data_IF_858806776952
#
_entry.id   IF_858806776952
#
_cell.length_a   1.000
_cell.length_b   1.000
_cell.length_c   1.000
_cell.angle_alpha   90.00
_cell.angle_beta   90.00
_cell.angle_gamma   90.00
#
_symmetry.space_group_name_H-M   'P 1'
#
loop_
_entity.id
_entity.type
_entity.pdbx_description
1 polymer ?
#
# COMPACT_ATOMS: atom_id res chain seq x y z
N UNK A 1 3.51 -13.50 13.01
CA UNK A 1 4.69 -14.37 11.67
C UNK A 1 4.41 -13.52 10.69
N UNK A 2 5.58 -13.29 9.87
CA UNK A 2 6.14 -12.17 9.36
C UNK A 2 5.96 -12.52 7.76
N UNK A 3 4.79 -13.15 6.92
CA UNK A 3 4.34 -13.24 5.96
C UNK A 3 2.86 -12.44 5.64
N UNK A 4 3.08 -11.90 4.40
CA UNK A 4 2.71 -11.16 3.94
C UNK A 4 1.34 -12.05 3.26
N UNK A 5 0.37 -11.67 2.76
CA UNK A 5 -1.17 -12.71 2.14
C UNK A 5 -0.52 -13.56 1.16
N UNK A 6 0.41 -12.66 0.08
CA UNK A 6 0.92 -13.34 -0.76
C UNK A 6 2.38 -14.23 -0.65
N UNK A 7 2.59 -14.60 0.51
CA UNK A 7 3.63 -15.10 0.75
C UNK A 7 5.29 -14.81 0.65
N UNK A 8 5.34 -13.14 0.13
CA UNK A 8 6.29 -12.66 0.60
C UNK A 8 6.92 -12.47 1.49
N UNK A 9 8.15 -12.00 1.98
CA UNK A 9 8.60 -11.74 3.39
C UNK A 9 8.48 -10.40 3.63
N UNK A 10 8.25 -9.60 4.35
CA UNK A 10 7.27 -8.04 4.46
C UNK A 10 9.12 -7.23 4.11
N UNK A 11 8.73 -6.95 3.03
CA UNK A 11 9.76 -5.49 2.80
C UNK A 11 9.18 -4.04 2.83
N UNK A 12 9.87 -2.58 3.24
CA UNK A 12 9.26 -1.83 3.05
C UNK A 12 8.97 -1.42 1.42
N UNK A 13 7.81 -0.77 1.02
CA UNK A 13 6.92 -1.02 -0.33
C UNK A 13 6.16 -1.82 -0.48
N UNK A 14 6.02 -2.37 0.55
CA UNK A 14 4.93 -3.19 0.51
C UNK A 14 3.51 -2.61 1.05
N UNK A 15 2.06 -2.29 0.69
CA UNK A 15 0.70 -2.17 1.18
C UNK A 15 -0.31 -2.90 1.69
N UNK A 16 -0.70 -3.17 2.63
CA UNK A 16 -1.81 -3.38 2.55
C UNK A 16 -3.06 -2.46 1.99
N UNK A 17 -3.97 -3.22 1.30
CA UNK A 17 -5.33 -2.36 0.59
C UNK A 17 -6.45 -3.38 0.64
N UNK A 18 -7.20 -2.42 0.26
CA UNK A 18 -8.82 -3.15 0.36
C UNK A 18 -8.68 -3.64 -1.28
N UNK A 19 -8.43 -4.89 -2.10
CA UNK A 19 -8.40 -5.18 -3.29
C UNK A 19 -9.98 -4.52 -4.40
N UNK A 20 -10.89 -4.30 -3.16
CA UNK A 20 -11.95 -3.60 -4.52
C UNK A 20 -11.90 -1.95 -4.91
N UNK A 21 -10.61 -1.56 -4.09
CA UNK A 21 -10.49 -0.05 -4.49
C UNK A 21 -8.91 -0.07 -5.05
N UNK A 22 -7.72 -0.65 -4.56
CA UNK A 22 -6.42 -0.82 -5.09
C UNK A 22 -6.41 -2.38 -5.50
N UNK A 23 -6.81 -2.41 -6.81
CA UNK A 23 -5.83 -3.95 -7.31
C UNK A 23 -4.72 -4.99 -6.36
N UNK A 24 -4.98 -6.08 -6.29
CA UNK A 24 -3.72 -6.33 -5.88
C UNK A 24 -2.49 -6.43 -7.25
N UNK A 25 -1.36 -6.28 -6.34
CA UNK A 25 -0.29 -5.86 -7.12
C UNK A 25 -0.44 -4.98 -7.99
N UNK A 26 -1.05 -3.50 -7.90
CA UNK A 26 -0.86 -2.52 -8.32
C UNK A 26 0.37 -1.14 -7.75
N UNK A 27 1.16 -0.96 -8.45
CA UNK A 27 2.02 -0.34 -8.37
C UNK A 27 1.54 1.32 -7.70
N UNK A 28 1.67 1.98 -6.92
CA UNK A 28 1.28 3.06 -5.90
C UNK A 28 2.39 3.86 -5.91
N UNK A 29 1.79 5.42 -5.53
CA UNK A 29 2.57 6.53 -5.22
C UNK A 29 1.80 6.88 -4.33
N UNK A 30 2.84 6.96 -2.95
CA UNK A 30 2.03 8.26 -1.55
C UNK A 30 2.48 9.07 -1.71
N UNK A 31 1.56 10.43 -1.65
CA UNK A 31 2.18 11.42 -1.65
C UNK A 31 1.79 11.97 0.03
N UNK A 32 2.42 11.98 1.38
CA UNK A 32 2.22 12.75 2.44
C UNK A 32 2.19 14.03 2.42
N UNK A 33 1.19 14.95 3.78
CA UNK A 33 1.28 15.95 3.66
C UNK A 33 2.46 17.20 3.73
N UNK A 34 3.22 17.02 4.17
CA UNK A 34 4.58 17.46 3.65
C UNK A 34 5.30 17.75 2.35
N UNK A 35 4.58 16.84 1.62
CA UNK A 35 4.90 16.83 -0.12
C UNK A 35 6.01 16.39 -0.25
N UNK A 36 6.66 15.34 0.87
CA UNK A 36 7.36 13.80 0.47
C UNK A 36 6.28 12.81 -0.09
N UNK A 37 7.21 11.71 -1.19
CA UNK A 37 5.99 10.59 -1.04
C UNK A 37 6.93 9.56 -1.83
N UNK A 38 6.44 8.08 -1.40
CA UNK A 38 6.90 7.05 -1.60
C UNK A 38 6.44 5.83 -2.55
N UNK A 39 7.17 5.40 -3.20
CA UNK A 39 6.51 4.33 -4.15
C UNK A 39 6.23 3.17 -3.40
N UNK A 40 5.13 2.57 -3.59
CA UNK A 40 4.82 0.90 -3.16
C UNK A 40 3.88 0.46 -4.09
N UNK A 41 4.02 -1.41 -3.60
CA UNK A 41 3.23 -2.21 -4.05
C UNK A 41 1.99 -2.55 -3.37
N UNK A 42 0.90 -2.98 -3.37
CA UNK A 42 -0.23 -3.76 -3.04
C UNK A 42 0.07 -5.25 -2.81
N UNK A 43 0.63 -5.64 -2.08
CA UNK A 43 1.09 -7.37 -2.39
C UNK A 43 0.34 -7.96 -0.97
N UNK A 44 -0.36 -6.78 -0.31
CA UNK A 44 -1.07 -7.76 0.88
C UNK A 44 -2.70 -6.92 1.13
N UNK A 45 -3.45 -7.50 2.05
CA UNK A 45 -4.82 -7.66 2.35
C UNK A 45 -5.11 -7.55 3.51
N UNK A 46 -5.74 -6.83 4.20
CA UNK A 46 -6.32 -6.99 5.78
C UNK A 46 -7.79 -6.98 5.08
N UNK A 47 -8.63 -7.88 6.24
CA UNK A 47 -9.73 -8.12 6.80
C UNK A 47 -10.13 -6.66 7.44
N UNK A 48 -9.41 -6.26 8.19
CA UNK A 48 -9.78 -4.90 8.95
C UNK A 48 -9.56 -3.89 7.82
N UNK A 49 -8.70 -3.80 6.72
CA UNK A 49 -8.38 -2.66 5.96
C UNK A 49 -9.53 -2.48 4.81
N UNK A 50 -10.53 -2.41 5.10
CA UNK A 50 -11.99 -1.73 4.45
C UNK A 50 -11.83 -0.61 3.72
N UNK A 51 -12.44 -0.01 2.20
CA UNK A 51 -12.44 1.30 1.77
C UNK A 51 -10.77 1.94 1.76
N UNK A 52 -11.62 3.36 1.95
CA UNK A 52 -10.03 4.18 1.07
C UNK A 52 -9.20 4.43 2.46
N UNK A 53 -8.72 2.90 3.27
CA UNK A 53 -7.56 2.77 4.79
C UNK A 53 -6.69 1.95 3.48
N UNK A 54 -5.38 2.19 3.56
CA UNK A 54 -4.22 1.87 3.61
C UNK A 54 -3.16 1.03 4.97
N UNK A 55 -2.67 0.18 4.70
CA UNK A 55 -1.51 0.25 5.76
C UNK A 55 0.10 -0.05 5.48
N UNK A 56 0.79 0.55 6.05
CA UNK A 56 2.20 0.81 5.50
C UNK A 56 2.98 0.65 6.05
N UNK A 57 3.47 -0.90 5.32
CA UNK A 57 4.95 -1.83 6.23
C UNK A 57 5.82 -1.08 6.72
N UNK A 58 6.44 -0.97 7.80
CA UNK A 58 7.81 -0.02 8.05
C UNK A 58 8.45 -0.95 8.72
N UNK A 59 9.70 -0.60 8.62
CA UNK A 59 10.88 -1.82 9.45
C UNK A 59 10.77 -1.86 10.88
N UNK A 60 10.18 -1.32 11.45
CA UNK A 60 10.26 -1.03 13.01
C UNK A 60 8.75 -0.66 13.48
N UNK A 61 8.75 -1.26 14.62
CA UNK A 61 7.69 -0.03 15.61
C UNK A 61 7.62 1.18 15.74
N UNK A 62 8.94 1.69 16.03
CA UNK A 62 9.40 2.91 16.52
C UNK A 62 9.15 4.06 15.60
N UNK A 63 9.49 2.99 13.86
CA UNK A 63 8.92 3.56 12.36
C UNK A 63 7.46 3.72 12.31
N UNK A 64 6.74 2.96 12.73
CA UNK A 64 5.33 3.13 12.93
C UNK A 64 4.75 3.81 13.65
N UNK A 65 4.93 4.14 15.34
CA UNK A 65 4.58 4.93 15.99
C UNK A 65 4.51 6.35 15.59
N UNK A 66 6.21 6.45 15.08
CA UNK A 66 6.46 8.05 14.69
C UNK A 66 5.68 8.44 13.71
N UNK A 67 5.27 7.48 12.97
CA UNK A 67 4.82 7.90 11.73
C UNK A 67 3.33 8.08 11.83
N UNK A 68 2.57 7.36 12.67
CA UNK A 68 1.12 7.19 13.11
C UNK A 68 0.25 7.36 12.03
N UNK A 69 -1.15 7.43 12.62
CA UNK A 69 -2.07 7.26 11.42
C UNK A 69 -2.05 9.27 10.69
N UNK A 70 -2.13 8.96 9.13
CA UNK A 70 -1.92 10.30 8.64
C UNK A 70 -3.28 9.86 7.46
N UNK A 71 -3.85 11.19 6.89
CA UNK A 71 -4.23 11.56 5.85
C UNK A 71 -3.54 11.70 4.40
N UNK A 72 -3.33 10.65 3.79
CA UNK A 72 -2.26 10.68 2.57
C UNK A 72 -3.18 10.50 1.41
N UNK A 73 -2.35 10.92 0.07
CA UNK A 73 -3.04 10.71 -1.04
C UNK A 73 -2.22 9.53 -1.86
N UNK A 74 -3.22 8.91 -2.36
CA UNK A 74 -2.41 7.54 -2.82
C UNK A 74 -3.02 7.40 -4.71
N UNK A 75 -1.98 7.65 -5.63
CA UNK A 75 -2.30 7.57 -6.72
C UNK A 75 -1.76 6.33 -7.25
N UNK A 76 -2.81 5.58 -8.04
CA UNK A 76 -2.30 4.47 -8.91
C UNK A 76 -1.59 4.53 -10.12
N UNK A 77 -0.14 4.15 -9.83
CA UNK A 77 0.99 4.47 -10.83
C UNK A 77 0.38 3.42 -12.14
N UNK A 78 0.49 2.01 -11.77
CA UNK A 78 0.38 0.75 -12.45
C UNK A 78 -0.53 0.06 -11.57
N UNK A 79 -1.57 -0.46 -12.38
CA UNK A 79 -2.64 -1.84 -12.00
C UNK A 79 -2.41 -3.22 -13.19
N UNK A 80 -1.83 -4.35 -12.20
CA UNK A 80 -2.12 -4.85 -13.49
C UNK A 80 -3.41 -5.88 -14.07
N UNK A 81 -4.16 -4.99 -13.63
CA UNK A 81 -5.51 -5.39 -14.18
C UNK A 81 -5.69 -4.76 -15.78
N UNK A 82 -5.08 -3.49 -15.47
CA UNK A 82 -5.57 -1.85 -16.23
C UNK A 82 -4.34 -2.06 -17.52
N UNK A 83 -3.82 -3.44 -17.86
CA UNK A 83 -3.18 -3.49 -19.18
C UNK A 83 -4.21 -4.21 -20.03
N UNK A 84 -5.67 -3.93 -19.75
CA UNK A 84 -6.96 -4.51 -20.97
C UNK A 84 -7.32 -2.96 -21.19
N UNK A 85 -7.33 -1.95 -20.50
CA UNK A 85 -7.59 -1.06 -20.60
C UNK A 85 -6.74 -0.13 -22.03
N UNK A 86 -6.92 -0.47 -22.83
CA UNK A 86 -6.06 -0.18 -24.20
C UNK A 86 -6.76 1.19 -24.75
N UNK A 87 -5.81 2.12 -24.19
CA UNK A 87 -6.15 3.23 -25.08
C UNK A 87 -5.56 2.87 -26.71
#
# INVERSE_FOLDING_TARGET
GNKTFLGTQVRPGIIAVDPKVIPLGSKVYIEYPDGHGVYAVAEDTGGAIKGNRIDIAKWSVGEAEKFGIQHVKVYIVSSPNKADLKV
#
